data_IF_901975837839
#
_entry.id   IF_901975837839
#
_cell.length_a   1.000
_cell.length_b   1.000
_cell.length_c   1.000
_cell.angle_alpha   90.00
_cell.angle_beta   90.00
_cell.angle_gamma   90.00
#
_symmetry.space_group_name_H-M   'P 1'
#
loop_
_entity.id
_entity.type
_entity.pdbx_description
1 polymer ?
#
# COMPACT_ATOMS: atom_id res chain seq x y z
N UNK A 1 -7.59 -19.88 13.48
CA UNK A 1 -7.72 -18.18 12.97
C UNK A 1 -7.87 -18.23 11.71
N UNK A 2 -8.69 -17.23 11.02
CA UNK A 2 -9.37 -17.12 9.64
C UNK A 2 -7.77 -16.41 9.41
N UNK A 3 -7.22 -16.84 8.42
CA UNK A 3 -5.84 -16.12 7.57
C UNK A 3 -6.79 -14.68 7.16
N UNK A 4 -6.02 -13.43 7.73
CA UNK A 4 -6.32 -12.33 7.11
C UNK A 4 -5.57 -11.85 5.60
N UNK A 5 -6.93 -11.74 4.74
CA UNK A 5 -6.49 -11.72 3.44
C UNK A 5 -5.99 -10.28 3.09
N UNK A 6 -5.40 -9.59 2.07
CA UNK A 6 -4.85 -8.36 1.71
C UNK A 6 -4.71 -8.04 0.13
N UNK A 7 -5.41 -7.00 0.29
CA UNK A 7 -4.83 -6.28 -1.31
C UNK A 7 -4.36 -5.53 -1.58
N UNK A 8 -2.95 -5.64 -2.52
CA UNK A 8 -2.48 -4.59 -2.87
C UNK A 8 -2.38 -4.16 -4.08
N UNK A 9 -2.71 -2.64 -4.03
CA UNK A 9 -3.00 -2.16 -5.41
C UNK A 9 -2.06 -1.22 -5.99
N UNK A 10 -1.33 -1.35 -7.03
CA UNK A 10 -0.17 -1.28 -7.65
C UNK A 10 1.01 -1.78 -7.36
N UNK A 11 1.49 -2.76 -8.29
CA UNK A 11 2.46 -3.52 -8.16
C UNK A 11 3.99 -3.33 -8.97
N UNK A 12 4.07 -2.10 -8.67
CA UNK A 12 5.64 -1.45 -9.13
C UNK A 12 6.67 -1.71 -8.46
N UNK A 13 7.38 -0.82 -7.93
CA UNK A 13 9.10 -0.70 -6.89
C UNK A 13 8.68 -0.86 -5.08
N UNK A 14 7.00 -0.60 -4.59
CA UNK A 14 6.73 -0.59 -3.37
C UNK A 14 5.49 -1.78 -3.63
N UNK A 15 4.84 -2.02 -4.09
CA UNK A 15 3.27 -2.70 -4.17
C UNK A 15 4.41 -3.95 -4.04
N UNK A 16 4.79 -4.12 -4.73
CA UNK A 16 5.37 -5.62 -5.72
C UNK A 16 6.20 -6.44 -3.94
N UNK A 17 7.20 -5.48 -3.96
CA UNK A 17 7.90 -6.33 -2.36
C UNK A 17 7.35 -6.16 -0.92
N UNK A 18 5.93 -5.17 -1.17
CA UNK A 18 5.28 -5.17 0.39
C UNK A 18 4.58 -6.50 0.60
N UNK A 19 3.53 -7.19 -0.64
CA UNK A 19 3.14 -7.81 -1.11
C UNK A 19 3.31 -9.20 -0.99
N UNK A 20 5.04 -9.35 -1.44
CA UNK A 20 5.71 -10.83 -1.60
C UNK A 20 6.31 -10.86 0.25
N UNK A 21 6.26 -9.39 0.51
CA UNK A 21 6.55 -9.67 2.38
C UNK A 21 5.61 -10.28 2.63
N UNK A 22 4.40 -9.63 2.82
CA UNK A 22 3.44 -10.14 3.75
C UNK A 22 2.31 -11.29 3.35
N UNK A 23 3.26 -11.95 1.91
CA UNK A 23 2.58 -13.23 1.58
C UNK A 23 3.93 -13.70 2.08
N UNK A 24 4.92 -14.11 2.10
CA UNK A 24 5.91 -14.85 2.89
C UNK A 24 5.84 -15.27 4.35
N UNK A 25 4.96 -14.05 5.04
CA UNK A 25 4.63 -13.98 6.28
C UNK A 25 3.11 -14.87 6.84
N UNK A 26 2.17 -15.46 5.54
CA UNK A 26 1.46 -16.41 6.08
C UNK A 26 0.14 -15.95 5.39
N UNK A 27 0.23 -15.00 4.96
CA UNK A 27 -0.91 -13.90 4.65
C UNK A 27 -1.79 -14.14 2.76
N UNK A 28 -2.62 -14.23 2.96
CA UNK A 28 -2.96 -14.33 1.45
C UNK A 28 -3.40 -13.06 1.14
N UNK A 29 -2.93 -13.22 -0.13
CA UNK A 29 -2.08 -11.70 -0.88
C UNK A 29 -2.88 -11.66 -2.40
N UNK A 30 -3.61 -10.52 -3.01
CA UNK A 30 -4.33 -10.78 -4.04
C UNK A 30 -3.55 -9.19 -4.31
N UNK A 31 -2.17 -9.06 -5.20
CA UNK A 31 -1.53 -7.99 -5.90
C UNK A 31 -2.88 -7.77 -7.47
N UNK A 32 -3.20 -6.40 -7.41
CA UNK A 32 -3.60 -5.57 -8.53
C UNK A 32 -2.84 -4.57 -8.68
N UNK A 33 -2.70 -4.63 -10.22
CA UNK A 33 -2.18 -4.24 -11.68
C UNK A 33 -3.35 -3.58 -12.90
N UNK A 34 -3.10 -2.73 -13.16
CA UNK A 34 -3.94 -2.89 -14.75
C UNK A 34 -3.02 -2.97 -15.69
N UNK A 35 -1.50 -3.70 -15.93
CA UNK A 35 -1.01 -4.03 -16.82
C UNK A 35 -1.04 -5.49 -16.80
N UNK A 36 -1.48 -6.69 -17.84
CA UNK A 36 -1.61 -7.53 -18.25
C UNK A 36 -0.10 -8.14 -17.80
N UNK A 37 1.15 -7.40 -18.73
CA UNK A 37 2.22 -8.39 -18.61
C UNK A 37 2.92 -7.98 -17.37
N UNK A 38 2.79 -7.32 -16.62
CA UNK A 38 2.64 -6.89 -15.25
C UNK A 38 2.54 -8.15 -13.90
N UNK A 39 0.77 -8.39 -14.58
CA UNK A 39 0.46 -9.66 -13.55
C UNK A 39 1.00 -10.64 -14.41
N UNK A 40 1.01 -11.19 -15.35
CA UNK A 40 1.36 -12.76 -16.18
C UNK A 40 2.66 -12.69 -15.56
N UNK A 41 3.57 -11.83 -16.13
CA UNK A 41 4.81 -12.12 -15.12
C UNK A 41 5.34 -12.43 -13.77
N UNK A 42 4.88 -11.88 -12.69
CA UNK A 42 3.95 -12.11 -11.17
C UNK A 42 3.95 -13.25 -10.93
N UNK A 43 2.75 -13.60 -12.01
CA UNK A 43 1.42 -15.13 -11.42
C UNK A 43 2.96 -16.19 -12.29
N UNK A 44 3.76 -16.01 -13.00
CA UNK A 44 4.79 -17.19 -13.14
C UNK A 44 6.11 -16.94 -12.15
N UNK A 45 5.89 -16.40 -11.19
CA UNK A 45 6.73 -16.26 -10.31
C UNK A 45 8.25 -15.49 -10.14
N UNK A 46 7.85 -14.23 -11.75
CA UNK A 46 8.96 -13.35 -11.81
C UNK A 46 8.69 -12.07 -11.48
N UNK A 47 10.17 -11.48 -11.58
CA UNK A 47 9.75 -9.60 -11.25
C UNK A 47 9.80 -8.73 -12.49
N UNK A 48 9.15 -7.88 -12.78
CA UNK A 48 9.56 -6.69 -13.71
C UNK A 48 10.25 -5.64 -13.56
N UNK A 49 10.51 -5.41 -12.52
CA UNK A 49 11.33 -4.48 -11.87
C UNK A 49 12.97 -5.23 -11.36
N UNK A 50 13.92 -4.19 -11.18
CA UNK A 50 15.34 -4.21 -11.16
C UNK A 50 15.68 -4.22 -9.91
N UNK A 51 15.48 -5.90 -9.20
CA UNK A 51 15.78 -5.83 -7.47
C UNK A 51 16.08 -7.30 -7.60
N UNK A 52 17.58 -7.64 -7.31
CA UNK A 52 18.02 -8.87 -6.97
C UNK A 52 17.48 -9.51 -5.94
N UNK A 53 17.11 -9.03 -4.47
CA UNK A 53 16.83 -9.54 -3.43
C UNK A 53 15.06 -9.74 -3.56
N UNK A 54 14.73 -9.05 -4.03
CA UNK A 54 13.08 -9.55 -4.39
C UNK A 54 12.80 -10.91 -5.14
N UNK A 55 13.79 -11.49 -6.30
CA UNK A 55 13.86 -12.75 -6.94
C UNK A 55 12.47 -13.52 -6.46
N UNK A 56 13.77 -13.75 -5.00
CA UNK A 56 13.34 -14.99 -4.37
C UNK A 56 12.26 -15.22 -3.60
N UNK A 57 11.94 -13.63 -3.10
CA UNK A 57 10.46 -13.51 -2.30
C UNK A 57 9.46 -14.03 -2.72
N UNK A 58 9.59 -13.16 -4.37
CA UNK A 58 8.53 -13.36 -5.23
C UNK A 58 8.14 -14.67 -5.98
N UNK A 59 9.15 -15.50 -6.09
CA UNK A 59 9.14 -16.84 -6.86
C UNK A 59 8.50 -17.63 -5.55
N UNK A 60 8.80 -17.51 -4.52
CA UNK A 60 8.37 -18.40 -2.97
C UNK A 60 6.56 -17.81 -2.64
N UNK A 61 6.78 -16.46 -2.37
CA UNK A 61 5.37 -16.12 -2.38
C UNK A 61 4.11 -16.78 -3.52
N UNK A 62 4.61 -16.81 -4.86
CA UNK A 62 3.47 -17.11 -5.79
C UNK A 62 3.84 -18.55 -5.48
N UNK A 63 4.91 -19.37 -5.42
CA UNK A 63 4.50 -20.95 -5.28
C UNK A 63 4.02 -21.76 -4.42
N UNK A 64 4.24 -21.10 -2.70
CA UNK A 64 3.12 -21.34 -1.72
C UNK A 64 1.61 -20.95 -2.27
N UNK A 65 1.03 -20.34 -3.05
CA UNK A 65 -0.07 -20.35 -2.86
C UNK A 65 -0.65 -18.94 -2.38
N UNK A 66 0.37 -18.17 -2.15
CA UNK A 66 -0.06 -16.84 -0.77
C UNK A 66 0.05 -15.84 -1.82
N UNK A 67 0.62 -15.47 -3.07
CA UNK A 67 0.63 -14.07 -3.21
C UNK A 67 -0.13 -14.66 -4.98
N UNK A 68 -1.27 -13.84 -5.15
CA UNK A 68 -1.99 -13.93 -6.79
C UNK A 68 -1.45 -12.78 -7.21
N UNK A 69 -1.31 -12.11 -8.56
CA UNK A 69 -1.57 -11.50 -8.99
C UNK A 69 -2.83 -11.09 -9.77
N UNK A 70 -3.79 -9.83 -10.15
CA UNK A 70 -5.10 -9.73 -10.35
C UNK A 70 -5.13 -8.21 -11.48
N UNK A 71 -6.13 -8.33 -12.49
CA UNK A 71 -6.58 -6.74 -13.16
C UNK A 71 -7.67 -6.40 -12.19
N UNK A 72 -8.18 -7.03 -11.28
CA UNK A 72 -9.61 -6.20 -10.49
C UNK A 72 -9.36 -6.58 -8.83
N UNK A 73 -9.81 -5.43 -8.23
CA UNK A 73 -9.91 -5.91 -7.10
C UNK A 73 -10.70 -7.58 -6.13
N UNK A 74 -9.73 -7.88 -4.89
CA UNK A 74 -10.51 -8.93 -4.32
C UNK A 74 -10.98 -8.33 -3.30
N UNK A 75 -11.93 -9.18 -2.56
CA UNK A 75 -12.56 -8.72 -1.24
C UNK A 75 -11.21 -9.18 -0.10
N UNK A 76 -11.07 -8.15 0.99
CA UNK A 76 -9.88 -8.59 1.50
C UNK A 76 -10.43 -7.45 2.84
N UNK A 77 -9.24 -8.31 3.76
CA UNK A 77 -9.35 -7.44 5.20
C UNK A 77 -8.75 -6.31 4.99
N UNK A 78 -7.84 -6.57 4.61
CA UNK A 78 -6.72 -5.03 4.07
C UNK A 78 -6.66 -4.69 3.25
N UNK A 79 -6.28 -3.08 2.58
CA UNK A 79 -5.98 -2.86 1.04
C UNK A 79 -5.01 -2.03 1.22
N UNK A 80 -4.17 -1.78 0.03
CA UNK A 80 -3.33 -0.95 0.67
C UNK A 80 -2.70 -0.62 -0.98
N UNK A 81 -2.84 1.03 -0.69
CA UNK A 81 -2.53 1.61 -2.17
C UNK A 81 -1.14 1.81 -2.53
N UNK A 82 -0.80 1.48 -2.97
CA UNK A 82 0.53 1.66 -4.03
C UNK A 82 0.71 2.44 -5.42
N UNK A 83 -0.21 2.75 -5.61
CA UNK A 83 -0.28 3.22 -6.94
C UNK A 83 1.02 4.53 -7.38
N UNK A 84 1.41 4.44 -8.11
CA UNK A 84 2.13 5.74 -8.84
C UNK A 84 1.27 7.20 -8.43
N UNK A 85 2.28 8.34 -8.03
CA UNK A 85 1.89 9.42 -8.03
C UNK A 85 2.68 10.87 -8.51
N UNK A 86 2.47 10.78 -10.10
CA UNK A 86 3.32 11.58 -10.82
C UNK A 86 3.20 12.95 -10.40
N UNK A 87 3.43 14.48 -11.98
CA UNK A 87 3.22 15.16 -11.53
C UNK A 87 2.47 15.41 -12.93
N UNK A 88 1.40 16.49 -13.09
CA UNK A 88 0.82 16.59 -14.37
C UNK A 88 1.68 17.17 -15.01
N UNK A 89 1.50 16.85 -16.52
CA UNK A 89 2.64 17.25 -17.06
C UNK A 89 1.78 18.69 -17.66
N UNK A 90 1.35 19.84 -16.95
CA UNK A 90 1.19 21.40 -17.70
C UNK A 90 2.22 22.11 -17.49
N UNK A 91 2.27 23.08 -18.38
CA UNK A 91 2.83 24.26 -18.21
C UNK A 91 2.75 24.99 -17.11
N UNK A 92 4.02 25.02 -16.27
CA UNK A 92 4.02 26.06 -15.16
C UNK A 92 4.46 25.56 -13.94
N UNK A 93 4.20 25.93 -12.99
CA UNK A 93 4.48 25.20 -11.39
C UNK A 93 3.49 23.38 -11.55
N UNK A 94 4.53 22.50 -11.36
CA UNK A 94 4.17 21.16 -11.23
C UNK A 94 3.71 20.56 -10.58
N UNK A 95 1.99 20.35 -10.36
CA UNK A 95 1.11 20.02 -9.64
C UNK A 95 0.84 18.24 -9.37
N UNK A 96 1.08 17.91 -8.09
CA UNK A 96 0.86 16.49 -8.08
C UNK A 96 -0.27 15.74 -8.34
N UNK A 97 -0.27 14.83 -9.48
CA UNK A 97 -1.19 14.07 -9.76
C UNK A 97 -1.57 12.88 -8.79
N UNK A 98 -2.80 12.93 -7.99
CA UNK A 98 -3.47 11.69 -7.40
C UNK A 98 -4.39 11.13 -7.94
N UNK A 99 -4.50 11.10 -9.56
CA UNK A 99 -5.85 10.44 -10.18
C UNK A 99 -5.85 8.82 -10.01
N UNK A 100 -4.87 8.56 -10.05
CA UNK A 100 -4.08 6.64 -9.47
C UNK A 100 -4.82 6.19 -8.04
N UNK A 101 -5.22 7.34 -7.27
CA UNK A 101 -4.81 6.92 -5.81
C UNK A 101 -6.73 7.14 -5.54
N UNK A 102 -7.50 8.10 -6.56
CA UNK A 102 -8.77 8.54 -6.57
C UNK A 102 -9.02 6.98 -7.09
N UNK A 103 -8.61 6.66 -8.30
CA UNK A 103 -9.28 5.43 -9.44
C UNK A 103 -9.19 4.09 -8.33
N UNK A 104 -8.01 4.17 -7.48
CA UNK A 104 -7.71 2.70 -6.79
C UNK A 104 -8.86 2.71 -5.53
N UNK A 105 -8.90 4.21 -4.76
CA UNK A 105 -10.14 4.10 -4.08
C UNK A 105 -11.62 4.27 -4.50
N UNK A 106 -11.93 4.50 -5.90
CA UNK A 106 -13.05 4.22 -5.95
C UNK A 106 -13.11 2.45 -6.33
N UNK A 107 -12.02 1.83 -6.85
CA UNK A 107 -11.99 0.50 -7.00
C UNK A 107 -12.25 -0.98 -5.78
N UNK A 108 -12.09 0.12 -4.80
CA UNK A 108 -12.34 -0.70 -3.47
C UNK A 108 -13.57 -0.39 -2.82
N UNK A 109 -14.28 0.70 -3.24
CA UNK A 109 -15.59 1.10 -2.23
C UNK A 109 -16.21 0.15 -2.18
N UNK A 110 -17.04 -0.55 -3.43
CA UNK A 110 -18.05 -1.67 -2.99
C UNK A 110 -17.76 -3.29 -2.19
N UNK A 111 -16.34 -3.33 -2.14
CA UNK A 111 -15.93 -4.42 -1.16
C UNK A 111 -15.95 -4.11 0.26
N UNK A 112 -15.87 -2.88 0.62
CA UNK A 112 -15.48 -2.23 2.06
C UNK A 112 -16.52 -2.71 3.28
N UNK A 113 -16.02 -3.19 4.23
CA UNK A 113 -16.48 -3.68 5.58
C UNK A 113 -15.95 -3.48 6.35
N UNK A 114 -17.45 -3.30 7.92
CA UNK A 114 -16.76 -3.21 8.95
C UNK A 114 -15.30 -4.25 9.54
N UNK A 115 -14.46 -3.41 10.07
CA UNK A 115 -13.09 -4.40 10.72
C UNK A 115 -11.56 -4.50 9.71
N UNK A 116 -12.44 -3.40 8.13
CA UNK A 116 -11.24 -3.19 7.56
C UNK A 116 -10.53 -2.53 7.55
N UNK A 117 -8.91 -2.45 6.98
CA UNK A 117 -7.56 -1.85 6.90
C UNK A 117 -7.74 -1.02 5.43
N UNK A 118 -7.39 0.21 5.60
CA UNK A 118 -7.14 0.68 3.93
C UNK A 118 -5.70 1.87 4.48
N UNK A 119 -5.08 1.47 3.81
CA UNK A 119 -3.17 1.89 3.80
C UNK A 119 -2.89 2.46 2.84
N UNK A 120 -2.69 4.08 2.82
CA UNK A 120 -2.86 4.99 1.63
C UNK A 120 -0.83 4.52 2.10
N UNK A 121 0.36 3.87 1.22
CA UNK A 121 1.26 3.92 0.60
C UNK A 121 2.43 4.76 -0.11
N UNK A 122 0.97 5.04 -1.23
CA UNK A 122 2.20 6.05 -2.36
C UNK A 122 2.34 7.35 -1.52
N UNK A 123 3.37 8.06 -2.34
CA UNK A 123 3.68 9.97 -1.71
C UNK A 123 2.72 10.73 -2.42
N UNK A 124 2.65 11.57 -1.14
CA UNK A 124 1.12 12.07 -1.59
C UNK A 124 0.70 13.26 -0.90
N UNK A 125 0.39 14.16 -1.52
CA UNK A 125 -0.17 15.51 -0.60
C UNK A 125 -0.63 15.43 0.43
N UNK A 126 -0.93 16.64 1.68
CA UNK A 126 -1.03 16.63 2.68
C UNK A 126 -2.84 16.72 2.42
N UNK A 127 -3.47 16.01 3.48
CA UNK A 127 -4.71 15.95 3.33
C UNK A 127 -5.73 14.59 2.03
N UNK A 128 -4.52 14.16 1.63
CA UNK A 128 -4.88 12.25 0.50
C UNK A 128 -5.40 12.02 1.13
N UNK A 129 -5.11 11.46 2.42
CA UNK A 129 -6.00 10.33 3.47
C UNK A 129 -7.21 10.87 3.87
N UNK A 130 -7.48 11.92 3.83
CA UNK A 130 -8.82 12.45 4.11
C UNK A 130 -9.62 12.56 2.84
N UNK A 131 -9.18 12.56 1.65
CA UNK A 131 -9.39 12.38 0.37
C UNK A 131 -10.07 11.30 -0.12
N UNK A 132 -9.83 9.94 0.26
CA UNK A 132 -9.72 8.73 0.14
C UNK A 132 -11.14 8.34 1.14
N UNK A 133 -11.02 9.33 2.24
CA UNK A 133 -12.63 8.45 3.07
C UNK A 133 -13.68 9.36 2.39
N UNK A 134 -13.12 10.73 2.08
CA UNK A 134 -14.41 11.12 1.26
C UNK A 134 -15.07 10.60 0.57
N UNK A 135 -14.05 9.88 -0.50
CA UNK A 135 -14.39 9.61 -2.37
C UNK A 135 -15.12 8.26 -1.74
N UNK A 136 -14.48 7.55 -0.52
CA UNK A 136 -15.38 6.22 0.02
C UNK A 136 -16.61 6.48 0.42
N UNK A 137 -17.14 7.30 1.04
CA UNK A 137 -18.50 7.87 1.29
C UNK A 137 -19.14 8.20 0.10
N UNK A 138 -18.93 9.37 -0.61
CA UNK A 138 -19.12 9.37 -2.08
C UNK A 138 -19.80 7.97 -2.81
N UNK A 139 -18.64 6.97 -2.69
CA UNK A 139 -19.17 6.08 -3.91
C UNK A 139 -20.53 4.87 -3.15
N UNK A 140 -20.63 5.28 -1.62
CA UNK A 140 -21.73 4.65 -0.67
C UNK A 140 -21.38 3.69 0.17
N UNK A 141 -20.00 3.87 0.36
CA UNK A 141 -19.19 2.84 1.21
C UNK A 141 -19.59 2.90 2.55
N UNK A 142 -20.03 2.09 3.53
CA UNK A 142 -19.80 2.35 5.07
C UNK A 142 -18.84 2.04 5.58
N UNK A 143 -18.47 3.29 6.29
CA UNK A 143 -16.95 3.37 7.07
C UNK A 143 -17.40 3.11 8.50
N UNK A 144 -18.40 2.40 8.75
CA UNK A 144 -18.66 2.29 10.48
C UNK A 144 -17.51 1.11 10.66
N UNK A 145 -16.51 1.55 11.58
CA UNK A 145 -15.51 0.34 12.29
C UNK A 145 -14.63 0.51 10.92
N UNK A 146 -14.29 1.05 10.15
CA UNK A 146 -13.31 0.80 8.83
C UNK A 146 -12.08 2.11 9.39
N UNK A 147 -11.19 1.33 9.57
CA UNK A 147 -9.94 1.99 9.64
C UNK A 147 -8.95 2.65 8.59
N UNK A 148 -8.58 3.83 8.65
CA UNK A 148 -8.28 4.23 7.15
C UNK A 148 -6.66 5.17 8.19
N UNK A 149 -5.45 5.13 7.16
CA UNK A 149 -4.10 5.48 7.96
C UNK A 149 -3.32 5.52 6.40
N UNK A 150 -2.40 6.58 6.42
CA UNK A 150 -1.28 7.09 5.67
C UNK A 150 -0.03 6.14 6.34
N UNK A 151 0.60 5.60 5.18
CA UNK A 151 1.93 5.00 5.76
C UNK A 151 2.71 4.42 5.00
N UNK A 152 3.62 5.92 4.77
CA UNK A 152 4.71 6.09 3.91
C UNK A 152 6.12 5.20 3.38
N UNK A 153 6.25 4.81 2.20
CA UNK A 153 7.64 3.52 2.13
C UNK A 153 8.56 4.62 2.33
N UNK A 154 9.99 3.84 2.78
CA UNK A 154 11.10 4.60 2.86
C UNK A 154 12.44 3.52 2.45
N UNK A 155 12.05 2.96 1.35
CA UNK A 155 12.77 1.93 0.79
C UNK A 155 13.74 2.89 -0.39
N UNK A 156 15.00 2.32 -0.27
CA UNK A 156 16.26 2.48 -1.82
C UNK A 156 16.44 1.55 -2.58
N UNK A 157 16.42 1.69 -3.90
CA UNK A 157 16.51 0.59 -4.60
C UNK A 157 18.31 0.00 -4.20
N UNK A 158 18.10 -1.61 -4.83
CA UNK A 158 18.62 -2.87 -3.95
C UNK A 158 18.97 -3.03 -2.77
N UNK A 159 18.13 -3.00 -2.11
CA UNK A 159 17.92 -3.66 -0.75
C UNK A 159 16.61 -3.38 -0.38
N UNK A 160 15.39 -3.27 -0.91
CA UNK A 160 14.22 -3.18 -0.73
C UNK A 160 13.41 -4.39 0.35
N UNK A 161 13.59 -5.34 0.43
CA UNK A 161 13.26 -6.84 0.99
C UNK A 161 13.83 -6.56 2.27
N UNK A 162 15.34 -6.10 2.77
CA UNK A 162 15.94 -5.63 3.90
C UNK A 162 14.98 -4.57 4.37
N UNK A 163 15.35 -3.46 3.67
CA UNK A 163 14.51 -1.90 4.29
C UNK A 163 13.02 -2.01 4.62
N UNK A 164 12.32 -2.82 3.84
CA UNK A 164 10.86 -3.30 4.56
C UNK A 164 10.63 -3.59 5.84
N UNK A 165 12.05 -3.92 6.11
CA UNK A 165 11.73 -4.78 7.93
C UNK A 165 12.05 -4.28 8.50
N UNK A 166 13.49 -3.67 8.31
CA UNK A 166 14.13 -2.82 9.19
C UNK A 166 14.17 -1.54 9.13
N UNK A 167 13.77 -1.12 8.54
CA UNK A 167 13.33 0.40 8.77
C UNK A 167 12.36 1.01 9.28
N UNK A 168 12.06 1.99 9.91
CA UNK A 168 11.76 2.76 11.01
C UNK A 168 10.16 3.41 10.40
N UNK A 169 9.19 3.11 10.73
CA UNK A 169 7.78 3.76 9.88
C UNK A 169 7.55 4.64 10.97
N UNK A 170 6.68 5.75 9.98
CA UNK A 170 5.50 6.51 10.36
C UNK A 170 4.00 6.04 10.09
N UNK A 171 3.20 5.99 10.90
CA UNK A 171 1.70 5.86 10.81
C UNK A 171 1.14 6.85 11.26
N UNK A 172 0.22 7.40 10.72
CA UNK A 172 -0.80 8.65 10.40
C UNK A 172 -2.32 7.80 10.61
N UNK A 173 -3.02 7.33 11.30
CA UNK A 173 -4.47 7.32 11.41
C UNK A 173 -5.20 8.77 11.13
N UNK A 174 -6.67 7.96 10.20
CA UNK A 174 -8.03 9.21 10.71
C UNK A 174 -8.17 9.91 11.85
N UNK A 175 -7.90 8.54 13.01
CA UNK A 175 -8.20 8.15 14.24
C UNK A 175 -7.23 7.42 14.96
N UNK A 176 -6.80 7.90 16.58
CA UNK A 176 -6.33 7.41 17.43
C UNK A 176 -6.72 5.48 17.41
N UNK A 177 -7.66 5.12 16.59
CA UNK A 177 -7.75 4.17 16.76
C UNK A 177 -7.11 3.31 15.42
N UNK A 178 -7.59 3.83 14.51
CA UNK A 178 -6.96 4.04 13.15
C UNK A 178 -5.70 3.48 13.40
N UNK A 179 -4.82 4.44 13.67
CA UNK A 179 -3.24 4.55 13.87
C UNK A 179 -2.93 3.21 14.82
N UNK A 180 -3.93 2.54 15.65
CA UNK A 180 -3.07 1.55 16.41
C UNK A 180 -3.68 0.11 15.51
N UNK A 181 -5.04 0.40 14.93
CA UNK A 181 -4.52 -0.71 14.18
C UNK A 181 -4.01 -1.10 13.34
N UNK A 182 -3.50 -0.20 12.63
CA UNK A 182 -2.56 -0.29 11.00
C UNK A 182 -0.64 -0.38 11.83
N UNK A 183 -0.67 0.27 12.87
CA UNK A 183 0.44 -0.28 13.74
C UNK A 183 0.39 -1.81 13.94
N UNK A 184 -0.67 -2.11 14.85
CA UNK A 184 -0.28 -3.58 14.86
C UNK A 184 -0.32 -4.18 14.19
N UNK A 185 -0.99 -4.31 12.73
CA UNK A 185 -1.20 -4.38 11.35
C UNK A 185 0.29 -4.94 10.87
N UNK A 186 1.38 -3.91 10.85
CA UNK A 186 2.84 -3.51 10.58
C UNK A 186 3.80 -3.97 11.50
N UNK A 187 3.57 -4.35 12.79
CA UNK A 187 4.26 -5.12 13.20
C UNK A 187 4.31 -6.87 13.68
N UNK A 188 3.32 -6.87 12.22
CA UNK A 188 3.35 -8.52 12.03
C UNK A 188 4.49 -8.98 11.14
N UNK A 189 5.08 -8.14 10.95
CA UNK A 189 6.59 -8.14 9.31
C UNK A 189 7.36 -7.18 9.76
N UNK A 190 7.36 -6.07 10.22
CA UNK A 190 7.99 -4.89 10.60
C UNK A 190 8.95 -4.62 12.06
N UNK A 191 10.41 -5.03 11.47
CA UNK A 191 11.04 -4.75 13.23
C UNK A 191 11.66 -3.79 13.26
N UNK A 192 11.70 -2.48 12.41
CA UNK A 192 11.67 -1.45 12.40
C UNK A 192 10.74 -0.44 13.93
N UNK A 193 11.28 0.64 14.50
CA UNK A 193 10.59 1.29 15.42
C UNK A 193 9.37 1.83 14.03
N UNK A 194 7.80 1.96 14.80
CA UNK A 194 6.50 2.04 14.54
C UNK A 194 6.66 3.85 15.12
N UNK A 195 6.14 4.73 14.79
CA UNK A 195 5.67 6.13 15.62
C UNK A 195 4.66 6.36 14.77
N UNK A 196 3.71 6.65 15.86
CA UNK A 196 1.92 6.74 15.85
C UNK A 196 1.95 8.56 15.66
N UNK A 197 1.26 8.72 14.72
CA UNK A 197 0.95 9.81 14.67
C UNK A 197 -0.74 10.22 13.78
N UNK A 198 -0.72 11.46 13.36
CA UNK A 198 -2.22 11.80 12.61
C UNK A 198 -1.89 11.59 10.90
N UNK A 199 -2.90 11.80 10.36
CA UNK A 199 -1.99 11.08 8.58
C UNK A 199 -1.59 12.81 7.99
N UNK A 200 -1.88 14.07 8.38
CA UNK A 200 -1.34 15.16 7.65
C UNK A 200 0.10 15.39 8.34
N UNK A 201 -0.26 14.70 9.45
CA UNK A 201 1.28 14.73 10.01
C UNK A 201 2.37 13.81 9.58
N UNK A 202 1.89 12.43 9.23
CA UNK A 202 2.88 11.48 8.59
C UNK A 202 3.16 11.61 7.36
N UNK A 203 1.50 12.48 5.70
CA UNK A 203 1.98 12.80 4.94
C UNK A 203 3.01 13.93 4.66
N UNK A 204 2.93 14.97 5.67
CA UNK A 204 4.13 15.77 5.55
C UNK A 204 5.33 15.46 5.61
N UNK A 205 6.08 14.62 6.58
CA UNK A 205 7.22 13.89 7.45
C UNK A 205 7.52 13.32 5.87
N UNK A 206 6.92 12.37 4.74
CA UNK A 206 7.14 12.32 3.61
C UNK A 206 7.57 13.03 2.54
N UNK A 207 6.94 14.12 2.44
CA UNK A 207 7.41 15.14 1.84
C UNK A 207 8.63 16.36 2.69
N UNK A 208 8.64 16.02 3.93
CA UNK A 208 9.52 16.91 4.11
C UNK A 208 11.42 16.25 3.85
N UNK A 209 10.99 14.42 4.07
CA UNK A 209 12.20 13.52 3.87
C UNK A 209 12.55 14.07 2.48
N UNK A 210 11.80 13.77 1.53
CA UNK A 210 11.91 13.77 0.39
C UNK A 210 12.72 14.89 -0.65
N UNK A 211 12.22 16.23 0.40
CA UNK A 211 12.87 17.74 0.08
C UNK A 211 14.45 17.62 0.73
N UNK A 212 14.58 16.97 1.54
CA UNK A 212 15.97 16.52 1.76
C UNK A 212 16.94 15.66 1.39
N UNK A 213 16.51 14.79 0.11
CA UNK A 213 17.49 13.69 -0.55
C UNK A 213 17.77 14.33 -1.84
#
# INVERSE_FOLDING_TARGET
MKKKTVCVIGLGYIGLPTAALIANKGFLVSGVDVNDKVISTINKGKIHIVEDDLVSSVKMAVSSGQLKAFNKVQLSDVYMICVPTPFHKNEGIPKPNIDYVISATKSIASFIKSGDLIILESTSPVGTTEKIQQILIDCGANLNDVHIAYCPERVLPGKIMTELVENDRIVGGLTSVSTKKIVDFYRLFVKGNIFETNAKTAEMSKLAENSFR
#
